data_IF_273348613167
#
_entry.id   IF_273348613167
#
_cell.length_a   1.000
_cell.length_b   1.000
_cell.length_c   1.000
_cell.angle_alpha   90.00
_cell.angle_beta   90.00
_cell.angle_gamma   90.00
#
_symmetry.space_group_name_H-M   'P 1'
#
loop_
_entity.id
_entity.type
_entity.pdbx_description
1 polymer ?
#
# COMPACT_ATOMS: atom_id res chain seq x y z
N UNK A 1 -7.37 -0.66 -42.46
CA UNK A 1 -8.46 -0.68 -43.23
C UNK A 1 -9.00 1.31 -43.02
N UNK A 2 -8.71 1.15 -42.21
CA UNK A 2 -8.91 3.01 -41.96
C UNK A 2 -8.38 3.86 -42.22
N UNK A 3 -6.83 3.30 -42.19
CA UNK A 3 -6.11 4.70 -42.88
C UNK A 3 -6.12 4.94 -44.82
N UNK A 4 -6.97 3.53 -45.20
CA UNK A 4 -7.25 3.44 -46.09
C UNK A 4 -8.74 3.74 -47.12
N UNK A 5 -9.55 3.41 -45.38
CA UNK A 5 -10.73 3.94 -45.54
C UNK A 5 -11.38 4.71 -44.33
N UNK A 6 -11.27 6.18 -44.15
CA UNK A 6 -11.01 6.98 -42.76
C UNK A 6 -12.53 6.63 -42.34
N UNK A 7 -13.42 6.15 -41.45
CA UNK A 7 -14.90 6.50 -41.11
C UNK A 7 -15.90 5.13 -41.85
N UNK A 8 -15.71 3.96 -42.25
CA UNK A 8 -15.86 3.24 -42.60
C UNK A 8 -16.15 1.98 -41.93
N UNK A 9 -15.31 1.62 -40.57
CA UNK A 9 -15.39 0.64 -39.80
C UNK A 9 -14.81 1.57 -38.60
N UNK A 10 -15.49 0.63 -37.30
CA UNK A 10 -14.85 1.12 -35.72
C UNK A 10 -13.76 0.18 -35.47
N UNK A 11 -12.44 0.42 -35.68
CA UNK A 11 -11.47 -0.62 -35.14
C UNK A 11 -11.24 -0.91 -33.97
N UNK A 12 -11.25 -1.84 -32.99
CA UNK A 12 -11.16 -2.05 -31.68
C UNK A 12 -9.60 -0.90 -31.22
N UNK A 13 -8.72 -1.58 -31.83
CA UNK A 13 -7.03 -0.63 -31.86
C UNK A 13 -7.45 0.75 -31.67
N UNK A 14 -8.26 1.20 -32.61
CA UNK A 14 -8.22 2.73 -32.56
C UNK A 14 -9.45 3.63 -31.62
N UNK A 15 -10.21 2.69 -31.47
CA UNK A 15 -10.99 3.53 -30.12
C UNK A 15 -10.27 3.23 -28.85
N UNK A 16 -10.09 2.58 -28.36
CA UNK A 16 -8.68 1.87 -27.70
C UNK A 16 -7.47 2.98 -27.65
N UNK A 17 -7.04 3.33 -28.66
CA UNK A 17 -5.92 4.30 -28.76
C UNK A 17 -6.84 5.55 -28.20
N UNK A 18 -8.00 6.40 -28.64
CA UNK A 18 -8.79 7.18 -28.62
C UNK A 18 -9.44 7.39 -27.19
N UNK A 19 -9.59 6.31 -26.29
CA UNK A 19 -9.93 6.30 -25.01
C UNK A 19 -8.62 5.91 -24.00
N UNK A 20 -7.58 6.06 -24.30
CA UNK A 20 -6.01 5.83 -24.00
C UNK A 20 -5.85 7.08 -23.38
N UNK A 21 -5.99 7.64 -25.01
CA UNK A 21 -5.67 9.02 -24.62
C UNK A 21 -6.49 10.13 -24.29
N UNK A 22 -8.00 10.48 -24.49
CA UNK A 22 -8.70 11.00 -23.64
C UNK A 22 -8.20 10.68 -22.29
N UNK A 23 -8.43 9.22 -21.05
CA UNK A 23 -7.48 8.90 -19.95
C UNK A 23 -6.68 9.97 -19.89
N UNK A 24 -5.47 9.56 -20.27
CA UNK A 24 -4.34 10.15 -20.19
C UNK A 24 -4.39 11.81 -20.16
N UNK A 25 -5.15 12.33 -20.84
CA UNK A 25 -4.71 13.94 -21.37
C UNK A 25 -5.82 14.85 -20.69
N UNK A 26 -7.03 14.15 -20.70
CA UNK A 26 -8.52 15.01 -20.79
C UNK A 26 -8.64 15.67 -22.15
N UNK A 27 -8.01 15.35 -22.90
CA UNK A 27 -7.92 16.54 -24.00
C UNK A 27 -8.52 16.34 -25.47
N UNK A 28 -9.93 16.68 -25.25
CA UNK A 28 -10.67 16.83 -26.91
C UNK A 28 -9.88 17.10 -28.13
N UNK A 29 -8.88 18.29 -28.19
CA UNK A 29 -8.27 18.59 -29.01
C UNK A 29 -7.39 17.71 -29.81
N UNK A 30 -6.63 16.84 -28.60
CA UNK A 30 -5.45 15.93 -28.85
C UNK A 30 -6.10 14.82 -29.71
N UNK A 31 -7.53 14.50 -29.02
CA UNK A 31 -8.30 12.80 -29.49
C UNK A 31 -8.80 13.30 -31.15
N UNK A 32 -9.36 14.40 -31.12
CA UNK A 32 -10.03 15.45 -32.49
C UNK A 32 -8.88 15.11 -33.59
N UNK A 33 -7.64 15.68 -32.71
CA UNK A 33 -6.38 16.05 -34.21
C UNK A 33 -6.25 14.20 -34.94
N UNK A 34 -6.17 13.24 -33.82
CA UNK A 34 -5.42 12.45 -34.12
C UNK A 34 -6.72 11.70 -34.88
N UNK A 35 -8.05 11.66 -34.95
CA UNK A 35 -8.72 10.89 -35.39
C UNK A 35 -8.85 12.12 -36.90
N UNK A 36 -8.69 12.91 -37.18
CA UNK A 36 -8.83 13.34 -37.93
C UNK A 36 -7.20 13.16 -39.29
N UNK A 37 -6.06 13.03 -38.24
CA UNK A 37 -5.39 12.42 -39.22
C UNK A 37 -5.14 10.42 -39.22
N UNK A 38 -6.48 9.63 -39.08
CA UNK A 38 -6.79 8.57 -39.10
C UNK A 38 -6.23 7.57 -37.59
N UNK A 39 -5.62 8.05 -36.82
CA UNK A 39 -4.62 7.13 -35.88
C UNK A 39 -5.67 6.82 -35.00
N UNK A 40 -7.09 7.39 -34.98
CA UNK A 40 -8.01 6.59 -33.99
C UNK A 40 -9.43 7.20 -34.00
N UNK A 41 -10.25 6.93 -33.11
CA UNK A 41 -11.69 7.12 -33.19
C UNK A 41 -11.93 8.69 -32.82
N UNK A 42 -12.95 9.28 -33.17
CA UNK A 42 -12.98 10.24 -32.97
C UNK A 42 -13.51 10.88 -31.61
N UNK A 43 -13.35 12.01 -30.38
CA UNK A 43 -14.08 12.18 -29.49
C UNK A 43 -15.23 11.75 -29.26
N UNK A 44 -16.25 11.97 -29.90
CA UNK A 44 -17.55 11.65 -30.15
C UNK A 44 -18.03 10.01 -29.92
N UNK A 45 -16.82 9.42 -30.12
CA UNK A 45 -17.21 7.96 -30.58
C UNK A 45 -16.58 6.74 -29.38
N UNK A 46 -15.60 7.58 -28.36
CA UNK A 46 -14.79 7.63 -27.34
C UNK A 46 -15.90 7.89 -25.92
N UNK A 47 -17.06 8.77 -26.23
CA UNK A 47 -18.13 9.33 -25.54
C UNK A 47 -18.79 8.49 -25.48
N UNK A 48 -19.20 7.92 -26.44
CA UNK A 48 -20.24 6.94 -26.81
C UNK A 48 -20.51 5.78 -26.28
N UNK A 49 -18.78 5.42 -26.40
CA UNK A 49 -18.20 3.93 -25.97
C UNK A 49 -18.62 3.84 -24.36
N UNK A 50 -18.07 4.83 -23.97
CA UNK A 50 -17.89 5.24 -22.26
C UNK A 50 -19.29 5.26 -21.75
N UNK A 51 -20.85 5.94 -22.31
CA UNK A 51 -21.35 5.89 -21.91
C UNK A 51 -22.67 4.58 -22.37
N UNK A 52 -22.15 3.95 -23.40
CA UNK A 52 -22.53 2.57 -23.32
C UNK A 52 -22.25 1.96 -22.69
N UNK A 53 -20.65 1.84 -22.33
CA UNK A 53 -19.97 0.84 -21.44
C UNK A 53 -21.36 1.08 -19.91
N UNK A 54 -20.75 2.32 -19.34
CA UNK A 54 -21.83 2.52 -18.11
C UNK A 54 -23.12 1.35 -18.23
N UNK A 55 -23.82 1.47 -18.76
CA UNK A 55 -24.91 0.60 -19.10
C UNK A 55 -25.12 -0.81 -19.06
N UNK A 56 -24.27 -1.53 -19.78
CA UNK A 56 -23.68 -2.57 -19.90
C UNK A 56 -23.50 -3.13 -18.76
N UNK A 57 -22.43 -2.26 -17.83
CA UNK A 57 -22.17 -2.66 -16.62
C UNK A 57 -22.88 -2.98 -15.65
N UNK A 58 -23.93 -2.71 -15.23
CA UNK A 58 -25.15 -2.88 -14.47
C UNK A 58 -25.69 -3.87 -15.07
N UNK A 59 -26.15 -4.64 -16.02
CA UNK A 59 -26.77 -5.78 -16.16
C UNK A 59 -25.64 -7.28 -16.14
N UNK A 60 -24.65 -7.11 -15.86
CA UNK A 60 -23.64 -7.85 -15.29
C UNK A 60 -23.62 -8.08 -13.57
N UNK A 61 -23.96 -7.49 -12.96
CA UNK A 61 -23.13 -6.94 -11.60
C UNK A 61 -24.11 -8.63 -10.90
N UNK A 62 -24.82 -9.44 -11.42
CA UNK A 62 -24.67 -10.74 -10.62
C UNK A 62 -23.96 -11.63 -10.36
N UNK A 63 -22.68 -11.62 -10.03
CA UNK A 63 -21.51 -12.28 -9.46
C UNK A 63 -21.77 -12.11 -8.86
N UNK A 64 -22.14 -13.77 -8.17
CA UNK A 64 -21.94 -13.95 -6.58
C UNK A 64 -20.53 -14.56 -6.20
N UNK A 65 -19.77 -13.77 -5.71
CA UNK A 65 -18.76 -14.27 -4.86
C UNK A 65 -18.21 -15.23 -4.19
N UNK A 66 -17.62 -16.65 -4.15
CA UNK A 66 -17.66 -18.00 -3.46
C UNK A 66 -16.96 -17.30 -1.89
N UNK A 67 -16.90 -18.06 -1.34
CA UNK A 67 -16.11 -17.65 0.00
C UNK A 67 -14.34 -17.47 0.51
N UNK A 68 -14.15 -17.75 -0.89
CA UNK A 68 -12.47 -18.00 -1.10
C UNK A 68 -12.23 -16.71 -1.55
N UNK A 69 -12.92 -15.55 -1.81
CA UNK A 69 -12.66 -14.11 -1.84
C UNK A 69 -12.81 -13.09 -0.95
N UNK A 70 -12.06 -12.43 -0.89
CA UNK A 70 -12.12 -11.24 0.37
C UNK A 70 -12.43 -9.97 0.08
N UNK A 71 -13.55 -9.03 0.16
CA UNK A 71 -14.08 -8.03 -0.67
C UNK A 71 -13.74 -7.26 0.85
N UNK A 72 -13.35 -6.23 0.40
CA UNK A 72 -13.26 -5.19 0.85
C UNK A 72 -13.65 -3.72 0.79
N UNK A 73 -13.97 -2.65 1.41
CA UNK A 73 -13.92 -1.09 0.39
C UNK A 73 -13.15 -0.70 0.88
N UNK A 74 -12.73 0.81 0.40
CA UNK A 74 -12.24 1.56 0.19
C UNK A 74 -12.64 3.19 0.05
N UNK A 75 -13.23 3.82 1.27
CA UNK A 75 -13.78 5.60 0.22
C UNK A 75 -13.02 6.61 1.45
N UNK A 76 -12.37 7.31 0.27
CA UNK A 76 -11.77 8.47 0.54
C UNK A 76 -11.98 9.99 -0.21
N UNK A 77 -11.71 10.85 -0.10
CA UNK A 77 -11.71 12.07 -1.23
C UNK A 77 -11.27 11.92 -2.59
N UNK A 78 -12.44 12.13 -3.16
CA UNK A 78 -11.93 12.85 -4.86
C UNK A 78 -11.87 14.12 -4.78
N UNK A 79 -10.90 15.04 -5.28
CA UNK A 79 -10.66 15.95 -5.78
C UNK A 79 -10.20 16.05 -7.30
N UNK A 80 -10.90 17.09 -8.26
CA UNK A 80 -11.26 17.55 -9.47
C UNK A 80 -11.10 19.16 -9.33
N UNK A 81 -10.58 19.10 -10.68
CA UNK A 81 -10.41 20.94 -10.90
C UNK A 81 -9.54 21.76 -9.73
N UNK A 82 -8.98 20.99 -8.68
CA UNK A 82 -7.98 22.05 -7.41
C UNK A 82 -7.11 23.13 -7.81
N UNK A 83 -6.65 22.94 -9.14
CA UNK A 83 -5.76 24.40 -9.42
C UNK A 83 -6.58 25.84 -10.29
N UNK A 84 -6.97 25.86 -9.37
CA UNK A 84 -8.03 27.20 -10.07
C UNK A 84 -7.51 28.36 -9.17
N UNK A 85 -7.74 29.59 -9.56
CA UNK A 85 -6.84 30.54 -9.15
C UNK A 85 -7.43 31.31 -8.01
N UNK A 86 -8.82 31.05 -7.64
CA UNK A 86 -9.79 31.49 -6.40
C UNK A 86 -9.90 30.47 -5.40
N UNK A 87 -9.81 28.93 -5.78
CA UNK A 87 -10.23 27.98 -4.83
C UNK A 87 -11.31 27.77 -5.45
N UNK A 88 -12.02 28.29 -6.21
CA UNK A 88 -13.72 27.89 -6.36
C UNK A 88 -13.64 26.97 -7.99
N UNK A 89 -15.22 26.39 -7.86
CA UNK A 89 -15.49 25.29 -8.71
C UNK A 89 -14.75 24.18 -9.05
N UNK A 90 -14.05 24.14 -8.06
CA UNK A 90 -13.22 22.79 -7.67
C UNK A 90 -14.77 21.79 -6.85
N UNK A 91 -14.58 20.52 -7.41
CA UNK A 91 -15.29 19.17 -7.04
C UNK A 91 -14.37 18.74 -5.77
N UNK A 92 -14.86 18.22 -4.55
CA UNK A 92 -14.90 17.76 -3.57
C UNK A 92 -16.28 16.62 -2.80
N UNK A 93 -15.84 15.39 -3.33
CA UNK A 93 -16.78 14.50 -3.12
C UNK A 93 -16.22 12.97 -2.53
N UNK A 94 -17.04 12.45 -2.42
CA UNK A 94 -16.36 11.09 -1.65
C UNK A 94 -16.86 9.63 -2.54
N UNK A 95 -15.48 9.22 -3.36
CA UNK A 95 -14.97 8.25 -3.69
C UNK A 95 -14.82 6.85 -2.99
N UNK A 96 -15.58 6.19 -3.97
CA UNK A 96 -15.74 4.47 -3.07
C UNK A 96 -15.30 3.71 -4.07
N UNK A 97 -14.06 2.46 -4.03
CA UNK A 97 -13.56 1.48 -4.17
C UNK A 97 -14.35 0.21 -3.41
N UNK A 98 -14.55 -1.11 -4.23
CA UNK A 98 -14.70 -2.30 -3.86
C UNK A 98 -12.99 -2.85 -4.51
N UNK A 99 -12.48 -3.71 -3.22
CA UNK A 99 -11.36 -4.33 -3.85
C UNK A 99 -11.29 -6.04 -3.55
N UNK A 100 -11.41 -6.92 -4.31
CA UNK A 100 -11.51 -8.60 -4.27
C UNK A 100 -10.31 -8.89 -4.25
N UNK A 101 -10.16 -9.86 -3.57
CA UNK A 101 -8.89 -10.66 -3.26
C UNK A 101 -9.19 -12.16 -3.30
N UNK A 102 -9.03 -12.99 -4.54
CA UNK A 102 -8.03 -13.22 -5.45
C UNK A 102 -9.35 -12.08 -6.83
N UNK A 103 -8.69 -11.56 -7.30
CA UNK A 103 -9.03 -10.72 -8.12
C UNK A 103 -9.70 -11.54 -9.22
N UNK A 104 -10.38 -11.43 -10.06
CA UNK A 104 -11.31 -12.17 -10.79
C UNK A 104 -11.20 -12.13 -12.48
N UNK A 105 -10.82 -12.68 -12.98
CA UNK A 105 -10.75 -12.82 -14.28
C UNK A 105 -11.93 -12.70 -14.93
N UNK A 106 -11.78 -11.30 -15.95
CA UNK A 106 -12.96 -11.30 -15.87
C UNK A 106 -12.84 -10.95 -17.77
N UNK A 107 -13.75 -12.50 -18.23
CA UNK A 107 -14.19 -12.31 -19.98
C UNK A 107 -14.47 -11.28 -20.14
N UNK A 108 -14.05 -10.86 -21.33
CA UNK A 108 -14.09 -9.48 -22.47
C UNK A 108 -15.71 -9.72 -22.51
N UNK A 109 -16.25 -8.53 -22.27
CA UNK A 109 -17.68 -8.09 -21.85
C UNK A 109 -18.02 -7.56 -23.18
N UNK A 110 -18.98 -7.98 -23.67
CA UNK A 110 -19.54 -7.18 -25.18
C UNK A 110 -20.15 -6.17 -24.92
N UNK A 111 -19.60 -4.61 -25.24
CA UNK A 111 -20.34 -3.51 -25.03
C UNK A 111 -21.21 -2.99 -26.16
N UNK A 112 -22.34 -3.55 -26.51
CA UNK A 112 -23.05 -2.61 -27.79
C UNK A 112 -22.98 -1.23 -27.61
N UNK A 113 -22.93 -0.66 -28.83
CA UNK A 113 -22.99 0.58 -28.67
C UNK A 113 -24.49 0.78 -29.12
N UNK A 114 -24.74 2.27 -27.83
CA UNK A 114 -25.97 2.46 -27.38
C UNK A 114 -26.31 3.96 -27.40
N UNK A 115 -27.11 4.77 -27.91
CA UNK A 115 -27.68 5.83 -27.72
C UNK A 115 -28.24 6.40 -26.68
N UNK A 116 -27.32 6.34 -25.40
CA UNK A 116 -27.52 6.24 -24.27
C UNK A 116 -28.50 8.08 -23.54
N UNK A 117 -29.38 8.65 -23.16
CA UNK A 117 -29.13 9.58 -22.48
C UNK A 117 -28.78 10.03 -21.06
N UNK A 118 -28.74 11.36 -20.72
CA UNK A 118 -28.24 12.03 -19.26
C UNK A 118 -28.99 11.19 -18.42
N UNK A 119 -30.43 11.37 -18.42
CA UNK A 119 -31.07 10.55 -17.32
C UNK A 119 -30.88 8.64 -17.83
N UNK A 120 -30.50 8.40 -17.61
CA UNK A 120 -30.38 6.95 -17.75
C UNK A 120 -28.67 6.67 -16.88
N UNK A 121 -28.16 7.71 -17.46
CA UNK A 121 -26.44 7.43 -16.80
C UNK A 121 -26.60 7.99 -15.18
N UNK A 122 -27.38 8.88 -15.53
CA UNK A 122 -27.51 9.75 -13.79
C UNK A 122 -28.31 8.45 -12.97
N UNK A 123 -29.15 7.55 -13.68
CA UNK A 123 -29.80 6.59 -13.05
C UNK A 123 -28.79 5.69 -12.31
N UNK A 124 -27.70 5.22 -13.36
CA UNK A 124 -26.61 4.31 -12.94
C UNK A 124 -26.22 4.40 -12.30
N UNK A 125 -26.12 5.72 -11.70
CA UNK A 125 -24.81 6.24 -10.45
C UNK A 125 -25.06 6.30 -9.29
N UNK A 126 -26.60 6.46 -8.87
CA UNK A 126 -27.15 7.03 -7.18
C UNK A 126 -26.43 6.15 -6.27
N UNK A 127 -26.19 6.95 -5.41
CA UNK A 127 -26.34 6.81 -3.80
C UNK A 127 -27.78 6.87 -3.15
N UNK A 128 -28.44 6.45 -2.30
CA UNK A 128 -29.58 7.42 -1.37
C UNK A 128 -28.65 7.48 -0.36
N UNK A 129 -29.20 8.79 -0.21
CA UNK A 129 -28.54 10.40 0.63
C UNK A 129 -29.69 9.89 1.76
N UNK A 130 -28.59 9.80 3.05
CA UNK A 130 -29.42 9.34 4.54
C UNK A 130 -28.46 10.84 5.44
N UNK A 131 -29.26 11.81 5.90
CA UNK A 131 -28.94 12.78 6.89
C UNK A 131 -28.72 12.18 8.28
N UNK A 132 -27.47 12.21 8.43
CA UNK A 132 -27.21 11.71 10.26
C UNK A 132 -27.64 12.78 11.06
N UNK A 133 -28.04 11.94 12.48
CA UNK A 133 -28.76 12.43 13.34
C UNK A 133 -28.20 12.22 14.67
N UNK A 134 -27.38 13.28 15.16
CA UNK A 134 -26.72 12.93 16.28
C UNK A 134 -27.32 11.94 17.76
N UNK A 135 -28.51 12.85 17.75
CA UNK A 135 -29.26 12.35 19.11
C UNK A 135 -29.56 10.86 18.95
N UNK A 136 -29.27 10.44 18.15
CA UNK A 136 -29.85 8.64 17.79
C UNK A 136 -28.31 7.96 17.86
N UNK A 137 -26.57 8.53 18.04
CA UNK A 137 -26.12 7.85 18.04
C UNK A 137 -25.40 8.29 19.48
N UNK A 138 -25.81 7.91 20.87
CA UNK A 138 -24.81 8.22 22.14
C UNK A 138 -23.89 6.73 22.55
N UNK A 139 -23.65 5.67 21.40
CA UNK A 139 -22.52 4.92 21.79
C UNK A 139 -21.25 5.28 21.68
N UNK A 140 -21.21 5.83 20.93
CA UNK A 140 -19.42 6.80 21.34
C UNK A 140 -18.65 6.78 22.45
N UNK A 141 -19.60 7.36 23.27
CA UNK A 141 -18.77 7.81 25.15
C UNK A 141 -18.82 6.66 25.65
N UNK A 142 -19.56 5.47 25.47
CA UNK A 142 -19.82 4.17 25.89
C UNK A 142 -18.08 3.31 25.76
N UNK A 143 -17.69 3.64 24.27
CA UNK A 143 -16.95 2.56 23.69
C UNK A 143 -15.64 2.35 24.31
N UNK A 144 -15.66 0.81 24.55
CA UNK A 144 -14.65 0.30 25.36
C UNK A 144 -13.79 -0.38 25.01
N UNK A 145 -12.12 0.02 24.60
CA UNK A 145 -11.37 -1.06 24.23
C UNK A 145 -10.77 -1.58 25.21
N UNK A 146 -10.50 -3.25 24.81
CA UNK A 146 -10.37 -4.37 25.43
C UNK A 146 -8.42 -4.04 25.78
N UNK A 147 -8.25 -4.34 26.60
CA UNK A 147 -6.78 -4.48 27.01
C UNK A 147 -6.00 -5.35 26.14
N UNK A 148 -4.80 -4.86 25.38
CA UNK A 148 -4.20 -5.68 24.09
C UNK A 148 -3.85 -6.69 25.01
N UNK A 149 -3.33 -6.98 26.34
CA UNK A 149 -3.20 -8.35 26.69
C UNK A 149 -4.09 -9.29 26.68
N UNK A 150 -5.37 -9.07 26.71
CA UNK A 150 -6.45 -9.96 26.34
C UNK A 150 -6.53 -11.04 25.50
N UNK A 151 -5.94 -10.64 24.52
CA UNK A 151 -5.23 -11.40 23.25
C UNK A 151 -4.86 -12.51 23.44
N UNK A 152 -5.00 -13.02 24.04
CA UNK A 152 -3.97 -14.51 24.39
C UNK A 152 -4.88 -16.01 23.14
N UNK A 153 -3.47 -16.02 23.16
CA UNK A 153 -3.46 -17.27 22.11
C UNK A 153 -3.53 -16.57 20.14
N UNK A 154 -3.01 -15.39 20.17
CA UNK A 154 -2.84 -15.06 18.54
C UNK A 154 -1.50 -15.05 18.05
N UNK A 155 -0.81 -16.11 17.25
CA UNK A 155 0.62 -16.37 16.52
C UNK A 155 0.38 -14.98 16.17
N UNK A 156 2.05 -14.02 16.19
CA UNK A 156 2.70 -12.87 16.31
C UNK A 156 3.45 -13.33 14.88
N UNK A 157 3.20 -12.23 13.80
CA UNK A 157 4.51 -12.49 13.16
C UNK A 157 5.53 -11.79 13.59
N UNK A 158 6.58 -12.75 13.57
CA UNK A 158 7.73 -12.94 14.10
C UNK A 158 8.94 -13.02 12.77
N UNK A 159 8.42 -13.27 11.50
CA UNK A 159 9.13 -12.88 10.35
C UNK A 159 10.26 -12.13 10.23
N UNK A 160 9.49 -10.66 10.72
CA UNK A 160 10.92 -9.38 10.75
C UNK A 160 12.02 -9.91 11.68
N UNK A 161 12.18 -11.23 12.39
CA UNK A 161 13.48 -11.44 12.55
C UNK A 161 14.70 -11.79 12.05
N UNK A 162 14.44 -12.56 10.82
CA UNK A 162 14.84 -12.98 9.77
C UNK A 162 16.02 -11.85 8.85
N UNK A 163 15.11 -10.52 9.06
CA UNK A 163 16.20 -9.55 8.88
C UNK A 163 17.90 -10.13 9.72
N UNK A 164 17.61 -10.32 10.84
CA UNK A 164 19.51 -10.59 11.56
C UNK A 164 20.08 -11.52 10.70
N UNK A 165 19.65 -12.29 10.11
CA UNK A 165 20.34 -13.71 8.97
C UNK A 165 20.77 -12.58 7.86
N UNK A 166 20.00 -12.03 7.17
CA UNK A 166 20.11 -10.56 6.10
C UNK A 166 21.45 -9.94 6.18
N UNK A 167 21.38 -9.50 7.85
CA UNK A 167 22.32 -8.72 7.83
C UNK A 167 23.28 -9.34 7.79
N UNK A 168 23.25 -9.89 8.61
CA UNK A 168 24.88 -11.03 8.40
C UNK A 168 25.11 -11.71 6.78
N UNK A 169 24.55 -12.24 6.27
CA UNK A 169 24.45 -12.95 5.16
C UNK A 169 25.12 -11.85 3.91
N UNK A 170 24.86 -10.99 3.78
CA UNK A 170 25.60 -9.98 3.17
C UNK A 170 27.02 -9.80 3.01
N UNK A 171 28.01 -10.38 4.15
CA UNK A 171 29.26 -10.01 3.98
C UNK A 171 29.57 -11.71 2.48
N UNK A 172 29.24 -12.19 3.53
CA UNK A 172 29.70 -13.52 2.69
C UNK A 172 29.13 -13.45 0.64
N UNK A 173 27.87 -12.96 1.18
CA UNK A 173 26.50 -12.96 -0.39
C UNK A 173 26.53 -11.69 -0.88
N UNK A 174 26.78 -10.93 -1.94
CA UNK A 174 26.19 -9.70 -2.56
C UNK A 174 26.39 -9.97 -4.27
N UNK A 175 25.50 -9.77 -4.96
CA UNK A 175 24.47 -9.41 -4.57
C UNK A 175 23.13 -9.88 -3.73
N UNK A 176 22.48 -9.33 -2.93
CA UNK A 176 21.28 -10.25 -2.04
C UNK A 176 19.94 -9.25 -2.00
N UNK A 177 18.88 -9.86 -2.20
CA UNK A 177 17.90 -9.15 -2.32
C UNK A 177 17.51 -8.06 -1.23
N UNK A 178 16.85 -6.77 -1.78
CA UNK A 178 16.47 -5.94 -0.57
C UNK A 178 15.20 -6.48 0.33
N UNK A 179 15.33 -5.74 1.21
CA UNK A 179 14.63 -6.28 2.25
C UNK A 179 12.73 -6.66 1.43
N UNK A 180 12.43 -5.68 0.79
CA UNK A 180 10.82 -6.23 0.51
C UNK A 180 10.94 -7.35 -0.33
N UNK A 181 12.09 -7.62 -1.45
CA UNK A 181 12.71 -8.90 -1.85
C UNK A 181 12.70 -10.09 -1.19
N UNK A 182 13.22 -9.97 0.30
CA UNK A 182 13.65 -11.07 1.19
C UNK A 182 12.28 -11.42 1.50
N UNK A 183 11.50 -10.24 2.08
CA UNK A 183 10.20 -10.51 2.71
C UNK A 183 9.15 -11.43 1.77
N UNK A 184 9.26 -11.12 0.56
CA UNK A 184 8.59 -11.71 -0.74
C UNK A 184 9.33 -13.02 -1.17
N UNK A 185 10.42 -13.46 -0.66
CA UNK A 185 11.10 -14.86 -0.65
C UNK A 185 10.75 -15.60 0.55
N UNK A 186 10.36 -15.27 1.45
CA UNK A 186 9.99 -16.19 3.00
C UNK A 186 8.54 -16.52 2.97
N UNK A 187 8.02 -15.28 2.97
CA UNK A 187 6.64 -15.43 2.51
C UNK A 187 5.67 -15.96 1.15
N UNK A 188 6.42 -16.81 0.76
CA UNK A 188 5.80 -17.94 -0.28
C UNK A 188 5.18 -18.83 0.50
N UNK A 189 3.56 -18.46 0.19
CA UNK A 189 2.60 -19.14 0.30
C UNK A 189 1.66 -19.08 -0.75
N UNK A 190 0.42 -19.50 -1.01
CA UNK A 190 -0.91 -19.55 -1.96
C UNK A 190 -0.98 -17.89 -1.99
N UNK A 191 -0.27 -17.28 -2.90
CA UNK A 191 -0.25 -16.17 -3.15
C UNK A 191 -2.16 -15.75 -3.35
N UNK A 192 -2.72 -15.06 -2.42
CA UNK A 192 -4.19 -14.81 -2.94
C UNK A 192 -4.83 -14.35 -3.70
N UNK A 193 -3.56 -14.07 -4.82
CA UNK A 193 -4.25 -13.42 -6.31
C UNK A 193 -4.20 -11.56 -6.06
N UNK A 194 -3.99 -11.10 -7.53
CA UNK A 194 -3.61 -9.61 -7.38
C UNK A 194 -5.07 -9.70 -7.30
N UNK A 195 -5.68 -8.04 -6.52
CA UNK A 195 -6.95 -7.01 -6.23
C UNK A 195 -7.28 -7.33 -7.17
N UNK A 196 -8.66 -7.27 -7.71
CA UNK A 196 -8.81 -6.64 -8.26
C UNK A 196 -9.76 -5.64 -7.80
N UNK A 197 -10.35 -4.32 -8.36
CA UNK A 197 -10.61 -2.84 -8.01
C UNK A 197 -11.36 -2.27 -8.57
N UNK A 198 -12.37 -2.48 -8.22
CA UNK A 198 -14.06 -1.84 -9.01
C UNK A 198 -14.36 -0.11 -8.37
N UNK A 199 -13.93 0.79 -8.59
CA UNK A 199 -14.43 2.02 -8.88
C UNK A 199 -16.13 2.17 -8.75
N UNK A 200 -16.68 2.47 -7.41
CA UNK A 200 -18.24 2.30 -7.20
C UNK A 200 -18.73 4.21 -7.60
N UNK A 201 -19.65 4.56 -7.61
CA UNK A 201 -20.89 5.74 -7.77
C UNK A 201 -19.86 6.46 -6.45
N UNK A 202 -19.73 7.78 -6.93
CA UNK A 202 -19.36 8.74 -5.84
C UNK A 202 -20.53 9.31 -5.07
N UNK A 203 -20.14 9.93 -4.39
CA UNK A 203 -21.30 10.94 -3.14
C UNK A 203 -21.08 12.72 -3.82
N UNK A 204 -21.39 13.15 -4.05
CA UNK A 204 -21.48 14.84 -4.61
C UNK A 204 -21.78 15.67 -2.69
N UNK A 205 -21.24 15.60 -1.99
CA UNK A 205 -20.99 15.57 -0.75
C UNK A 205 -19.67 16.11 -0.07
N UNK A 206 -19.20 16.71 0.77
CA UNK A 206 -18.25 17.26 1.45
C UNK A 206 -18.19 15.47 2.24
N UNK A 207 -16.69 14.91 2.31
CA UNK A 207 -16.42 13.76 2.50
C UNK A 207 -16.07 13.47 4.32
N UNK A 208 -15.91 14.73 4.49
CA UNK A 208 -16.06 15.71 6.38
C UNK A 208 -17.04 15.90 6.67
N UNK A 209 -18.36 15.74 6.07
CA UNK A 209 -19.58 15.95 6.45
C UNK A 209 -20.27 14.54 7.57
N UNK A 210 -20.71 14.71 8.16
CA UNK A 210 -21.06 13.15 9.11
C UNK A 210 -22.46 12.19 7.78
N UNK A 211 -23.38 12.88 7.27
CA UNK A 211 -23.88 12.49 6.70
C UNK A 211 -23.76 11.70 5.17
N UNK A 212 -22.14 12.25 4.47
CA UNK A 212 -21.86 11.88 3.30
C UNK A 212 -21.29 10.55 4.02
N UNK A 213 -20.19 10.76 5.11
CA UNK A 213 -19.49 9.48 5.77
C UNK A 213 -21.11 8.18 6.37
N UNK A 214 -22.32 8.81 6.58
CA UNK A 214 -22.78 7.44 7.06
C UNK A 214 -24.00 7.03 5.81
N UNK A 215 -23.88 7.88 4.46
CA UNK A 215 -24.42 7.57 3.25
C UNK A 215 -23.43 6.16 2.85
N UNK A 216 -22.19 6.60 2.46
CA UNK A 216 -21.35 5.96 2.51
C UNK A 216 -21.31 4.60 3.00
N UNK A 217 -21.54 4.50 4.37
CA UNK A 217 -21.31 2.80 5.18
C UNK A 217 -22.51 2.34 4.66
N UNK A 218 -23.76 2.98 4.73
CA UNK A 218 -25.37 2.42 4.75
C UNK A 218 -25.23 1.67 3.18
N UNK A 219 -24.40 2.64 2.12
CA UNK A 219 -24.35 2.02 0.40
C UNK A 219 -24.08 0.55 0.96
N UNK A 220 -22.24 1.08 1.15
CA UNK A 220 -21.64 -0.39 1.58
C UNK A 220 -21.96 -1.21 2.17
N UNK A 221 -22.67 -1.22 3.47
CA UNK A 221 -23.68 -2.40 4.12
C UNK A 221 -24.39 -2.73 3.35
N UNK A 222 -25.28 -2.70 2.29
CA UNK A 222 -26.32 -2.74 1.23
C UNK A 222 -25.62 -3.58 0.70
N UNK A 223 -24.01 -3.20 -0.15
CA UNK A 223 -23.17 -3.96 -1.20
C UNK A 223 -22.88 -5.55 -0.46
N UNK A 224 -22.50 -5.59 0.62
CA UNK A 224 -21.60 -6.36 1.26
C UNK A 224 -23.01 -7.26 1.58
N UNK A 225 -23.90 -7.03 1.98
CA UNK A 225 -25.31 -7.89 1.97
C UNK A 225 -25.70 -8.43 0.61
N UNK A 226 -25.77 -8.03 0.04
CA UNK A 226 -26.30 -8.43 -1.84
C UNK A 226 -25.23 -9.44 -2.05
N UNK A 227 -24.15 -9.79 -0.88
CA UNK A 227 -22.89 -10.22 -1.44
C UNK A 227 -22.81 -11.65 -0.27
N UNK A 228 -23.91 -11.60 0.71
CA UNK A 228 -23.97 -11.97 1.92
C UNK A 228 -22.45 -12.05 2.70
N UNK A 229 -21.95 -10.67 2.68
CA UNK A 229 -21.01 -11.08 3.36
C UNK A 229 -20.79 -9.15 4.32
N UNK A 230 -19.68 -9.86 5.32
CA UNK A 230 -19.79 -8.50 6.50
C UNK A 230 -18.96 -7.26 5.81
N UNK A 231 -19.35 -6.03 5.40
CA UNK A 231 -19.25 -4.87 5.37
C UNK A 231 -17.67 -4.69 6.07
N UNK A 232 -16.56 -4.08 5.38
CA UNK A 232 -15.28 -3.96 5.71
C UNK A 232 -15.10 -2.96 5.11
N UNK A 233 -14.64 -1.68 5.37
CA UNK A 233 -14.50 -0.55 4.81
C UNK A 233 -13.13 0.01 5.54
N UNK A 234 -12.42 0.89 4.54
CA UNK A 234 -11.08 1.66 4.85
C UNK A 234 -11.42 3.10 4.93
N UNK A 235 -10.78 3.77 5.74
CA UNK A 235 -10.60 5.23 5.63
C UNK A 235 -9.49 6.02 5.77
N UNK A 236 -9.24 6.99 5.78
CA UNK A 236 -8.34 8.05 6.50
C UNK A 236 -8.67 8.25 7.53
N UNK A 237 -7.43 9.15 8.53
CA UNK A 237 -7.32 9.11 9.82
C UNK A 237 -8.61 9.85 10.39
N UNK A 238 -9.10 10.91 9.52
CA UNK A 238 -10.35 11.79 10.19
C UNK A 238 -11.32 11.21 10.25
N UNK A 239 -11.37 10.58 8.54
CA UNK A 239 -12.77 9.62 8.41
C UNK A 239 -12.82 8.34 9.20
N UNK A 240 -12.15 7.94 9.81
CA UNK A 240 -12.18 6.75 9.89
C UNK A 240 -13.01 7.30 11.46
N UNK A 241 -12.37 8.00 12.93
CA UNK A 241 -12.85 8.57 13.36
C UNK A 241 -14.08 9.08 13.77
N UNK A 242 -14.94 9.78 12.51
CA UNK A 242 -15.85 9.81 12.37
C UNK A 242 -16.86 8.91 11.89
N UNK A 243 -16.50 8.11 11.39
CA UNK A 243 -17.15 6.73 11.06
C UNK A 243 -17.29 6.02 12.65
N UNK A 244 -16.04 5.92 13.02
CA UNK A 244 -16.29 5.14 14.84
C UNK A 244 -17.75 5.24 15.63
N UNK A 245 -17.47 6.70 15.28
CA UNK A 245 -18.66 7.61 15.97
C UNK A 245 -20.33 7.08 15.01
N UNK A 246 -20.55 6.78 14.55
CA UNK A 246 -21.62 6.69 13.59
C UNK A 246 -21.45 4.85 13.78
N UNK A 247 -21.13 4.02 13.70
CA UNK A 247 -20.97 2.47 14.01
C UNK A 247 -21.45 2.19 15.22
N UNK A 248 -21.11 3.16 16.41
CA UNK A 248 -21.27 3.33 17.40
C UNK A 248 -22.46 2.76 18.25
N UNK A 249 -23.31 3.34 17.02
CA UNK A 249 -24.97 3.45 17.16
C UNK A 249 -25.55 2.15 16.57
N UNK A 250 -26.72 1.59 16.69
CA UNK A 250 -27.15 0.00 16.48
C UNK A 250 -27.07 -0.18 15.10
N UNK A 251 -27.75 0.59 13.82
CA UNK A 251 -27.75 0.97 12.57
C UNK A 251 -26.66 0.01 11.80
N UNK A 252 -25.26 0.51 12.03
CA UNK A 252 -24.33 0.47 11.33
C UNK A 252 -23.54 -0.64 12.77
N UNK A 253 -23.74 -0.89 13.44
CA UNK A 253 -23.02 -1.73 14.10
C UNK A 253 -22.31 -3.24 13.64
N UNK A 254 -22.50 -3.94 12.67
CA UNK A 254 -22.40 -4.72 11.74
C UNK A 254 -21.09 -4.58 10.93
N UNK A 255 -21.05 -3.14 10.94
CA UNK A 255 -19.66 -2.55 9.85
C UNK A 255 -18.27 -2.51 10.36
N UNK A 256 -17.23 -3.37 10.09
CA UNK A 256 -16.00 -3.01 10.45
C UNK A 256 -15.49 -2.31 9.62
N UNK A 257 -14.85 -1.21 10.43
CA UNK A 257 -14.16 0.11 10.45
C UNK A 257 -12.67 -0.04 10.26
N UNK A 258 -11.67 -0.15 9.31
CA UNK A 258 -10.25 -0.28 9.35
C UNK A 258 -10.19 1.23 9.32
N UNK A 259 -8.85 1.73 10.23
CA UNK A 259 -7.76 2.65 9.54
C UNK A 259 -6.74 2.40 8.75
N UNK A 260 -6.67 3.41 7.55
CA UNK A 260 -5.80 2.96 6.81
C UNK A 260 -4.28 3.34 7.16
N UNK A 261 -3.34 3.51 6.91
CA UNK A 261 -2.23 3.16 7.20
C UNK A 261 -1.18 3.89 6.86
N UNK A 262 -1.64 4.40 5.67
CA UNK A 262 -0.79 5.21 4.60
C UNK A 262 -0.23 6.56 5.40
N UNK A 263 -1.27 7.44 5.87
CA UNK A 263 -0.83 8.96 6.58
C UNK A 263 -0.32 8.16 7.89
N UNK A 264 -0.16 7.36 8.82
CA UNK A 264 0.19 6.42 9.60
C UNK A 264 1.76 6.81 9.58
N UNK A 265 2.03 6.08 8.16
CA UNK A 265 3.24 5.75 7.56
C UNK A 265 4.13 7.33 6.89
N UNK A 266 3.25 8.25 6.51
CA UNK A 266 3.71 9.31 5.86
C UNK A 266 4.47 10.11 7.68
N UNK A 267 3.42 10.18 8.28
CA UNK A 267 3.89 10.73 9.78
C UNK A 267 4.77 10.30 10.46
N UNK A 268 5.08 9.20 10.58
CA UNK A 268 6.36 8.38 10.96
C UNK A 268 7.14 8.37 10.49
N UNK A 269 7.65 8.47 9.31
CA UNK A 269 8.27 8.62 8.15
C UNK A 269 8.94 10.27 8.16
N UNK A 270 8.40 11.39 8.56
CA UNK A 270 8.68 12.63 8.46
C UNK A 270 9.20 12.73 10.17
N UNK A 271 8.05 11.98 10.94
CA UNK A 271 8.97 11.62 12.25
C UNK A 271 10.38 11.41 12.51
N UNK A 272 10.77 10.45 12.10
CA UNK A 272 12.09 9.90 11.27
C UNK A 272 12.95 11.21 11.08
N UNK A 273 12.63 11.70 9.85
CA UNK A 273 13.70 13.01 9.71
C UNK A 273 13.61 14.15 10.63
N UNK A 274 12.57 14.14 11.36
CA UNK A 274 12.50 15.54 12.42
C UNK A 274 13.75 14.92 13.42
N UNK A 275 13.74 13.57 13.93
CA UNK A 275 14.40 13.62 14.61
C UNK A 275 16.10 13.44 14.55
N UNK A 276 16.15 12.96 13.00
CA UNK A 276 17.73 12.97 12.48
C UNK A 276 18.06 14.11 12.21
N UNK A 277 17.66 15.00 12.28
CA UNK A 277 17.61 16.45 11.75
C UNK A 277 19.15 16.51 12.55
N UNK A 278 19.83 17.02 11.54
CA UNK A 278 21.35 17.63 11.76
C UNK A 278 22.25 16.68 12.25
N UNK A 279 22.12 14.92 11.91
CA UNK A 279 22.57 14.24 12.24
C UNK A 279 23.62 13.51 10.93
N UNK A 280 23.31 14.45 10.05
CA UNK A 280 24.23 13.88 8.92
C UNK A 280 23.61 12.89 7.97
N UNK A 281 22.03 12.42 8.30
CA UNK A 281 21.14 11.58 7.86
C UNK A 281 20.91 12.04 6.34
N UNK A 282 20.84 13.19 5.88
CA UNK A 282 20.41 14.59 5.08
C UNK A 282 21.15 14.10 4.01
N UNK A 283 22.79 14.28 4.60
CA UNK A 283 24.00 14.23 3.41
C UNK A 283 23.99 13.04 2.88
N UNK A 284 23.73 11.79 4.01
CA UNK A 284 23.82 10.34 3.45
C UNK A 284 23.13 9.81 2.19
N UNK A 285 21.60 10.65 2.50
CA UNK A 285 20.89 10.08 1.22
C UNK A 285 21.18 11.01 0.06
N UNK A 286 21.77 12.27 -0.03
CA UNK A 286 22.00 12.86 -1.00
C UNK A 286 23.27 12.56 -2.02
N UNK A 287 23.91 12.08 -1.31
CA UNK A 287 25.23 10.78 -1.88
C UNK A 287 24.14 9.97 -3.17
N UNK A 288 22.87 9.82 -2.87
CA UNK A 288 21.99 8.62 -4.02
C UNK A 288 20.70 9.31 -4.46
N UNK A 289 19.84 10.41 -3.61
CA UNK A 289 19.14 11.02 -4.26
C UNK A 289 19.60 12.65 -4.30
N UNK A 290 18.56 13.44 -5.01
CA UNK A 290 18.56 14.77 -5.41
C UNK A 290 18.09 15.44 -4.28
N UNK A 291 18.35 17.22 -3.65
CA UNK A 291 18.71 17.39 -2.33
C UNK A 291 17.00 17.63 -2.18
N UNK A 292 16.36 18.07 -3.29
CA UNK A 292 14.52 18.25 -3.58
C UNK A 292 14.01 17.15 -2.67
N UNK A 293 14.57 15.84 -3.44
CA UNK A 293 13.92 14.50 -2.96
C UNK A 293 14.13 14.13 -1.64
N UNK A 294 15.14 14.30 -1.59
CA UNK A 294 15.65 13.94 0.29
C UNK A 294 14.87 14.78 1.16
N UNK A 295 14.96 16.27 0.90
CA UNK A 295 13.56 16.74 1.43
C UNK A 295 12.32 16.06 1.73
N UNK A 296 11.81 15.92 0.82
CA UNK A 296 10.63 15.55 0.78
C UNK A 296 10.28 14.27 1.60
N UNK A 297 11.53 13.42 1.36
CA UNK A 297 11.50 12.29 2.08
C UNK A 297 11.76 12.45 3.63
N UNK A 298 12.23 13.43 4.12
CA UNK A 298 12.80 13.67 5.83
C UNK A 298 11.70 14.50 6.15
N UNK A 299 10.62 14.88 5.39
CA UNK A 299 9.19 15.48 5.40
C UNK A 299 8.33 14.33 5.46
N UNK A 300 8.18 13.03 4.97
CA UNK A 300 7.65 12.25 5.05
C UNK A 300 6.69 12.06 3.65
N UNK A 301 6.66 13.30 2.76
CA UNK A 301 6.01 13.31 1.55
C UNK A 301 6.28 12.92 0.35
N UNK A 302 7.65 12.22 0.24
CA UNK A 302 7.69 11.27 -0.72
C UNK A 302 8.15 9.77 -0.22
N UNK A 303 6.90 9.07 0.29
CA UNK A 303 6.90 8.22 0.94
C UNK A 303 7.86 7.03 0.53
N UNK A 304 7.58 6.49 -0.99
CA UNK A 304 8.23 5.47 -1.46
C UNK A 304 10.18 5.90 -1.53
N UNK A 305 10.49 7.18 -1.79
CA UNK A 305 11.89 7.53 -1.70
C UNK A 305 12.42 7.03 -0.27
N UNK A 306 11.96 7.58 0.74
CA UNK A 306 12.08 7.27 1.94
C UNK A 306 11.80 6.07 2.95
N UNK A 307 11.36 5.46 2.38
CA UNK A 307 11.11 4.17 2.97
C UNK A 307 12.85 3.54 2.29
N UNK A 308 12.68 3.31 0.89
CA UNK A 308 13.46 2.56 0.09
C UNK A 308 14.91 3.42 0.91
N UNK A 309 15.25 4.43 0.81
CA UNK A 309 16.59 5.40 1.49
C UNK A 309 16.71 5.29 3.07
N UNK A 310 15.77 5.25 3.85
CA UNK A 310 15.93 4.57 5.53
C UNK A 310 16.38 3.51 5.35
N UNK A 311 15.78 2.31 4.51
CA UNK A 311 16.18 0.73 4.21
C UNK A 311 17.78 0.53 3.76
N UNK A 312 18.07 1.67 3.09
CA UNK A 312 19.87 1.61 2.47
C UNK A 312 20.49 2.04 3.34
N UNK A 313 20.33 2.95 4.04
CA UNK A 313 21.09 3.67 5.16
C UNK A 313 20.99 2.50 6.42
N UNK A 314 19.88 1.71 6.78
CA UNK A 314 19.61 0.40 7.99
C UNK A 314 20.79 -0.11 7.72
N UNK A 315 20.58 -0.89 6.14
CA UNK A 315 21.35 -2.10 5.78
C UNK A 315 22.91 -1.43 5.54
N UNK A 316 23.10 -0.50 5.35
CA UNK A 316 24.54 0.27 5.39
C UNK A 316 25.21 0.42 7.04
N UNK A 317 24.60 0.40 8.04
CA UNK A 317 24.59 0.55 9.37
C UNK A 317 24.96 -0.61 9.78
N UNK A 318 24.27 -1.49 9.54
CA UNK A 318 24.59 -3.18 9.84
C UNK A 318 25.19 -3.66 9.04
N UNK A 319 25.67 -3.05 8.03
CA UNK A 319 27.07 -3.98 7.12
C UNK A 319 28.26 -3.27 8.15
N UNK A 320 28.40 -1.90 8.58
CA UNK A 320 29.23 -1.28 9.71
C UNK A 320 29.27 -2.39 10.71
N UNK A 321 28.65 -2.51 11.37
CA UNK A 321 28.40 -3.17 12.92
C UNK A 321 28.73 -4.87 12.64
N UNK A 322 28.28 -5.74 11.63
CA UNK A 322 28.40 -6.80 11.11
C UNK A 322 29.72 -7.21 10.57
N UNK A 323 30.71 -6.00 10.09
CA UNK A 323 32.13 -6.04 9.54
C UNK A 323 32.74 -5.55 11.18
N UNK A 324 32.70 -4.92 11.83
CA UNK A 324 33.39 -4.79 13.03
C UNK A 324 33.24 -5.88 14.05
N UNK A 325 32.09 -7.16 14.06
CA UNK A 325 31.87 -8.42 14.80
C UNK A 325 32.72 -9.63 13.84
N UNK A 326 32.90 -9.25 12.29
CA UNK A 326 33.76 -10.34 12.07
C UNK A 326 34.58 -10.26 11.59
N UNK A 327 35.20 -8.71 11.72
CA UNK A 327 36.65 -8.59 11.42
C UNK A 327 36.47 -8.13 9.58
N UNK A 328 35.64 -8.37 9.10
CA UNK A 328 35.76 -7.57 7.19
C UNK A 328 35.72 -6.65 7.00
N UNK A 329 36.60 -5.66 6.61
CA UNK A 329 36.67 -4.25 6.40
C UNK A 329 36.52 -4.00 4.89
N UNK A 330 35.14 -3.99 4.19
CA UNK A 330 34.52 -4.05 3.28
C UNK A 330 34.87 -2.23 3.24
N UNK A 331 35.60 -1.77 3.38
CA UNK A 331 35.55 -0.36 2.64
C UNK A 331 36.97 -0.31 2.00
N UNK A 332 38.08 -1.66 2.24
CA UNK A 332 39.43 -1.55 1.47
C UNK A 332 39.04 -2.18 -0.23
N UNK A 333 37.73 -3.12 -0.17
CA UNK A 333 37.05 -3.40 -1.40
C UNK A 333 37.46 -2.59 -2.57
N UNK A 334 37.26 -1.31 -2.37
CA UNK A 334 37.07 -0.26 -3.75
C UNK A 334 38.42 0.63 -3.70
N UNK A 335 39.56 0.09 -3.17
CA UNK A 335 40.63 0.69 -3.87
C UNK A 335 42.13 -0.27 -3.80
N UNK A 336 41.49 -1.68 -3.54
CA UNK A 336 42.40 -2.77 -3.96
C UNK A 336 41.34 -4.31 -4.35
N UNK A 337 41.37 -3.95 -6.34
CA UNK A 337 41.59 -5.02 -6.79
C UNK A 337 42.55 -5.63 -6.79
N UNK A 338 42.84 -7.03 -6.26
CA UNK A 338 44.06 -7.84 -6.30
C UNK A 338 44.34 -7.71 -4.96
N UNK A 339 43.98 -8.42 -3.92
CA UNK A 339 44.48 -9.09 -2.41
C UNK A 339 43.44 -10.25 -2.31
N UNK A 340 43.26 -11.28 -2.23
CA UNK A 340 42.69 -12.44 -1.16
C UNK A 340 42.93 -11.95 0.41
N UNK A 341 42.82 -11.21 0.62
CA UNK A 341 42.77 -11.63 2.16
C UNK A 341 41.53 -12.58 2.57
N UNK A 342 42.55 -13.45 3.62
CA UNK A 342 42.38 -14.45 4.17
C UNK A 342 40.80 -14.15 4.77
N UNK A 343 39.87 -14.68 4.49
CA UNK A 343 38.36 -14.50 5.16
C UNK A 343 38.64 -15.73 6.43
N UNK A 344 38.88 -15.09 7.30
CA UNK A 344 38.59 -16.21 8.60
C UNK A 344 37.08 -16.19 8.75
N UNK A 345 36.70 -17.71 8.23
CA UNK A 345 35.53 -17.48 8.13
C UNK A 345 34.69 -17.82 9.79
N UNK A 346 34.13 -17.19 9.91
CA UNK A 346 33.80 -17.12 11.33
C UNK A 346 32.34 -18.18 11.12
N UNK A 347 32.64 -19.30 11.98
CA UNK A 347 31.56 -20.54 11.92
C UNK A 347 30.22 -20.26 12.11
N UNK A 348 29.69 -19.19 13.01
CA UNK A 348 28.40 -18.26 13.17
C UNK A 348 27.87 -17.75 11.51
N UNK A 349 28.64 -16.85 10.71
CA UNK A 349 28.77 -16.67 10.02
C UNK A 349 27.90 -17.21 8.50
N UNK A 350 29.26 -18.11 8.27
CA UNK A 350 28.68 -19.51 7.43
C UNK A 350 27.87 -20.18 7.82
N UNK A 351 27.45 -20.78 8.99
CA UNK A 351 26.15 -21.40 9.57
C UNK A 351 24.54 -20.41 9.11
N UNK A 352 24.62 -18.99 9.63
CA UNK A 352 24.15 -18.26 9.22
C UNK A 352 23.69 -18.00 7.29
N UNK A 353 24.61 -18.11 6.78
CA UNK A 353 24.38 -18.00 5.54
C UNK A 353 23.84 -19.32 4.99
N UNK A 354 24.06 -20.73 5.19
CA UNK A 354 23.53 -21.99 5.28
C UNK A 354 22.28 -21.45 4.94
N UNK A 355 21.86 -21.10 6.61
CA UNK A 355 20.59 -20.80 6.61
C UNK A 355 19.62 -20.55 5.88
N UNK A 356 20.06 -19.25 5.62
CA UNK A 356 19.53 -18.09 5.04
C UNK A 356 19.36 -18.84 3.29
N UNK A 357 20.08 -20.16 3.17
CA UNK A 357 20.26 -20.45 1.88
C UNK A 357 19.54 -21.44 2.05
N UNK A 358 19.30 -21.75 2.50
CA UNK A 358 18.44 -23.59 3.46
C UNK A 358 16.76 -22.52 3.12
N UNK A 359 16.54 -21.65 3.57
CA UNK A 359 15.22 -20.52 3.62
C UNK A 359 14.98 -20.37 2.33
N UNK A 360 16.06 -20.03 1.44
CA UNK A 360 15.87 -19.89 0.05
C UNK A 360 15.04 -20.13 -0.92
N UNK A 361 16.11 -21.10 -0.96
CA UNK A 361 15.74 -22.63 -1.24
C UNK A 361 14.31 -23.54 -1.22
N UNK A 362 13.59 -23.14 -0.17
CA UNK A 362 12.55 -23.85 0.74
C UNK A 362 13.30 -25.26 1.18
N UNK A 363 14.17 -25.38 1.25
CA UNK A 363 14.74 -26.69 2.21
C UNK A 363 14.03 -26.38 3.58
N UNK A 364 13.91 -25.49 4.18
CA UNK A 364 13.58 -25.27 5.51
C UNK A 364 12.28 -24.71 5.21
N UNK A 365 11.36 -24.43 6.50
CA UNK A 365 10.04 -23.39 6.80
C UNK A 365 10.83 -21.98 7.14
N UNK A 366 9.93 -20.97 7.45
CA UNK A 366 9.90 -20.04 7.96
C UNK A 366 10.38 -20.24 9.55
N UNK A 367 9.24 -21.01 9.85
CA UNK A 367 9.12 -21.57 11.34
C UNK A 367 10.59 -22.04 11.74
N UNK A 368 11.27 -23.17 11.33
CA UNK A 368 12.41 -23.53 11.18
C UNK A 368 13.57 -22.69 11.14
N UNK A 369 13.47 -21.86 10.52
CA UNK A 369 14.55 -20.54 11.22
C UNK A 369 14.13 -19.49 12.14
N UNK A 370 13.26 -19.47 12.08
CA UNK A 370 13.06 -18.87 13.33
C UNK A 370 13.40 -19.39 14.56
N UNK A 371 13.44 -20.41 14.77
CA UNK A 371 13.70 -21.33 16.11
C UNK A 371 14.98 -22.07 15.45
N UNK A 372 15.73 -21.30 14.92
CA UNK A 372 17.19 -21.95 14.88
C UNK A 372 18.13 -21.54 15.90
N UNK A 373 19.06 -22.24 16.04
CA UNK A 373 19.87 -22.12 17.44
C UNK A 373 20.90 -20.89 16.35
N UNK A 374 21.29 -20.65 15.23
CA UNK A 374 22.23 -19.80 14.51
C UNK A 374 21.28 -18.59 14.09
N UNK A 375 19.86 -18.36 14.10
CA UNK A 375 19.66 -17.07 14.28
C UNK A 375 19.61 -16.88 15.99
N UNK A 376 19.56 -17.08 16.60
CA UNK A 376 19.30 -17.02 18.22
C UNK A 376 20.68 -16.03 18.61
N UNK A 377 21.89 -17.09 18.08
CA UNK A 377 23.19 -16.71 18.32
C UNK A 377 23.64 -15.10 17.71
N UNK A 378 23.07 -15.59 15.79
CA UNK A 378 23.28 -14.09 15.10
C UNK A 378 22.39 -12.56 16.04
N UNK A 379 21.12 -12.87 16.70
CA UNK A 379 20.83 -11.78 17.31
C UNK A 379 21.64 -11.26 18.45
N UNK A 380 22.11 -12.57 19.28
CA UNK A 380 22.47 -12.14 20.82
C UNK A 380 23.68 -11.61 20.55
N UNK A 381 24.45 -11.41 19.26
CA UNK A 381 25.77 -10.87 19.23
C UNK A 381 25.34 -9.48 18.23
N UNK A 382 24.71 -9.81 17.72
CA UNK A 382 23.89 -8.44 16.83
C UNK A 382 23.63 -7.34 18.37
N UNK A 383 22.96 -8.25 19.42
CA UNK A 383 21.83 -7.42 20.30
C UNK A 383 23.94 -6.72 21.06
N UNK A 384 24.39 -7.69 21.56
CA UNK A 384 25.98 -7.31 22.30
C UNK A 384 26.32 -6.09 21.68
N UNK A 385 27.28 -6.42 20.52
CA UNK A 385 27.42 -4.99 19.73
C UNK A 385 26.66 -3.83 19.74
N UNK A 386 25.31 -3.94 19.53
CA UNK A 386 24.34 -2.80 20.19
C UNK A 386 24.62 -2.26 21.82
N UNK A 387 25.04 -3.03 22.19
CA UNK A 387 24.85 -2.65 23.61
C UNK A 387 26.17 -2.20 23.88
N UNK A 388 27.85 -2.58 23.07
CA UNK A 388 28.93 -1.86 23.66
C UNK A 388 28.78 -0.71 22.83
N UNK A 389 28.00 -0.08 21.61
CA UNK A 389 27.87 1.33 20.43
C UNK A 389 27.37 2.13 21.72
N UNK A 390 26.20 2.00 22.43
CA UNK A 390 26.11 2.52 23.02
C UNK A 390 26.32 3.69 24.42
N UNK A 391 27.76 3.48 24.27
CA UNK A 391 28.88 4.11 24.73
C UNK A 391 28.64 5.70 24.50
N UNK A 392 28.81 5.69 22.97
CA UNK A 392 28.92 7.12 22.43
C UNK A 392 27.64 7.39 22.29
N UNK A 393 27.44 9.06 22.23
CA UNK A 393 25.96 9.60 21.88
C UNK A 393 25.67 9.97 21.07
N UNK A 394 26.68 9.97 19.68
CA UNK A 394 26.63 9.70 18.43
C UNK A 394 26.08 8.18 18.20
N UNK A 395 26.56 7.18 18.50
CA UNK A 395 25.85 5.77 18.23
C UNK A 395 24.80 5.30 18.85
N UNK A 396 24.19 6.13 19.93
CA UNK A 396 23.16 6.36 20.68
C UNK A 396 22.27 6.47 19.43
N UNK A 397 22.34 7.55 18.70
CA UNK A 397 21.39 8.47 17.72
C UNK A 397 21.20 7.96 17.13
N UNK A 398 21.91 6.71 16.49
CA UNK A 398 22.26 6.18 14.97
C UNK A 398 21.17 5.01 15.18
N UNK A 399 21.62 4.11 16.69
CA UNK A 399 21.07 2.61 16.87
C UNK A 399 19.42 3.32 16.91
N UNK A 400 18.94 4.39 17.77
CA UNK A 400 17.47 5.12 17.62
C UNK A 400 16.70 4.83 16.33
N UNK A 401 18.15 5.69 15.36
CA UNK A 401 17.61 5.50 14.36
C UNK A 401 16.73 3.92 13.14
N UNK A 402 17.56 3.49 13.75
CA UNK A 402 17.83 1.29 13.13
C UNK A 402 16.30 0.96 14.17
N UNK A 403 16.19 1.34 15.27
CA UNK A 403 14.78 1.32 15.81
C UNK A 403 13.94 1.88 14.96
N UNK A 404 13.90 2.92 15.09
CA UNK A 404 12.97 3.76 14.35
C UNK A 404 12.30 2.46 12.92
N UNK A 405 13.36 2.33 12.07
CA UNK A 405 13.28 2.12 11.05
C UNK A 405 12.99 0.15 11.10
N UNK A 406 13.02 -0.48 12.55
CA UNK A 406 12.59 -1.66 12.61
C UNK A 406 10.79 -1.25 12.56
N UNK A 407 10.96 -0.94 13.73
CA UNK A 407 9.23 -0.33 13.82
C UNK A 407 8.85 0.32 12.07
N UNK A 408 8.88 0.67 11.36
CA UNK A 408 8.46 0.92 10.15
C UNK A 408 8.19 -0.48 9.52
N UNK A 409 9.05 -0.99 9.08
CA UNK A 409 9.29 -2.56 8.79
C UNK A 409 7.98 -3.58 9.03
N UNK A 410 7.76 -3.55 10.78
CA UNK A 410 6.99 -3.85 11.23
C UNK A 410 5.76 -3.63 11.04
N UNK A 411 5.61 -2.56 10.61
CA UNK A 411 4.16 -1.31 10.62
C UNK A 411 4.15 -1.88 9.51
N UNK A 412 4.83 -1.99 7.88
CA UNK A 412 4.84 -2.33 6.44
C UNK A 412 4.75 -3.67 6.39
N UNK A 413 4.81 -5.16 7.44
CA UNK A 413 4.67 -6.45 7.24
C UNK A 413 3.02 -6.53 7.96
N UNK A 414 2.84 -5.86 8.78
CA UNK A 414 1.49 -6.07 9.03
C UNK A 414 0.41 -5.47 8.30
N UNK A 415 0.95 -4.23 8.09
CA UNK A 415 -0.20 -3.69 6.44
C UNK A 415 -0.39 -4.54 5.28
N UNK A 416 0.69 -5.31 4.76
CA UNK A 416 0.75 -6.19 3.79
C UNK A 416 0.04 -7.55 4.16
N UNK A 417 0.28 -7.96 5.29
CA UNK A 417 -0.33 -9.28 6.03
C UNK A 417 -1.59 -9.35 6.09
N UNK A 418 -1.90 -8.09 6.15
CA UNK A 418 -3.36 -7.74 6.81
C UNK A 418 -3.65 -8.52 8.46
N UNK A 419 -2.50 -8.07 9.21
CA UNK A 419 -2.10 -8.70 10.42
C UNK A 419 -2.61 -7.43 11.44
N UNK A 420 -2.86 -6.30 11.24
CA UNK A 420 -3.38 -5.31 11.66
C UNK A 420 -4.32 -4.66 11.65
N UNK A 421 -5.28 -5.79 11.55
CA UNK A 421 -6.45 -4.92 11.57
C UNK A 421 -7.77 -5.61 11.91
N UNK A 422 -7.67 -6.30 13.00
CA UNK A 422 -8.86 -7.30 13.56
C UNK A 422 -8.46 -6.96 15.15
N UNK A 423 -8.62 -5.69 15.78
CA UNK A 423 -8.70 -5.59 17.09
C UNK A 423 -9.85 -5.08 17.40
N UNK A 424 -10.39 -4.53 16.36
CA UNK A 424 -11.90 -4.06 16.81
C UNK A 424 -13.23 -4.86 16.63
N UNK A 425 -13.49 -5.81 17.02
CA UNK A 425 -14.93 -6.54 17.25
C UNK A 425 -15.26 -6.57 18.86
N UNK A 426 -16.59 -5.80 18.75
CA UNK A 426 -17.33 -6.13 20.19
C UNK A 426 -17.83 -7.34 20.43
#
# INVERSE_FOLDING_TARGET
>A
MQATRPRLVIEPLQLGLAIQMHHMFGSRFLVDTLSNMGFCSSYSEVQKFETSAVISKQENTSNHYDESHCLQYVADNVDHNLCTVDGNNTFHGMGIISCITPGIEKAPIHIPRLDVTTEEILACGQINMYYYNADKHKGFASLKFPELQSLKGRVFNNSWQIDALRHVTRQLKSPIPEWSGTMQMFQKGSSTGVSDVTFLPMIDLNPSDMSCIYSTLMFVSKQASRQGRTPVITFDQPLYWKSIMITSGEECSNIIVRLGGFHTQMSFLGSIGRIMSGSGLKEVLELIYAPNAVTHMLYGKAVSRAVRGFMLVDTALHTLMTNEIFGHNVLEEHENEINHSQSIEHPLLTEACELYEHLHEEKISLQDALESQTLQAVQELLQKKRNELKQSRTSKLWLSFLDMVAILKRFLIAERTGIGCYIYQH
#
